data_IF_322956835807
#
_entry.id   IF_322956835807
#
_cell.length_a   1.000
_cell.length_b   1.000
_cell.length_c   1.000
_cell.angle_alpha   90.00
_cell.angle_beta   90.00
_cell.angle_gamma   90.00
#
_symmetry.space_group_name_H-M   'P 1'
#
loop_
_entity.id
_entity.type
_entity.pdbx_description
1 polymer ?
#
# COMPACT_ATOMS: atom_id res chain seq x y z
N UNK A 1 12.42 -54.72 19.05
CA UNK A 1 12.17 -53.34 18.90
C UNK A 1 11.62 -53.17 17.74
N UNK A 2 10.40 -52.67 17.45
CA UNK A 2 9.39 -51.73 16.30
C UNK A 2 9.83 -50.00 16.10
N UNK A 3 10.67 -49.58 15.37
CA UNK A 3 10.55 -48.38 14.83
C UNK A 3 9.74 -47.72 14.03
N UNK A 4 9.05 -47.12 14.03
CA UNK A 4 7.91 -46.46 13.69
C UNK A 4 7.73 -46.55 12.12
N UNK A 5 6.55 -46.75 11.58
CA UNK A 5 5.99 -46.48 10.22
C UNK A 5 5.17 -45.09 10.75
N UNK A 6 5.47 -44.05 9.65
CA UNK A 6 4.57 -42.66 9.77
C UNK A 6 5.21 -41.45 9.85
N UNK A 7 5.02 -40.96 8.85
CA UNK A 7 5.50 -39.41 8.52
C UNK A 7 5.49 -38.42 7.50
N UNK A 8 5.40 -39.37 5.87
CA UNK A 8 5.03 -38.77 4.79
C UNK A 8 3.73 -38.36 4.32
N UNK A 9 3.18 -37.53 5.26
CA UNK A 9 1.40 -37.23 4.57
C UNK A 9 1.50 -35.65 5.30
N UNK A 10 2.23 -34.95 5.33
CA UNK A 10 1.72 -33.63 5.67
C UNK A 10 2.97 -32.56 5.33
N UNK A 11 3.68 -32.84 3.78
CA UNK A 11 4.24 -31.78 3.30
C UNK A 11 3.16 -31.19 1.80
N UNK A 12 2.22 -31.42 1.73
CA UNK A 12 1.47 -31.17 0.55
C UNK A 12 0.13 -30.67 0.59
N UNK A 13 -0.09 -29.39 1.51
CA UNK A 13 -0.91 -28.57 1.53
C UNK A 13 -0.21 -27.03 2.33
N UNK A 14 -0.70 -26.04 1.38
CA UNK A 14 0.06 -24.81 0.96
C UNK A 14 1.21 -24.37 1.20
N UNK A 15 1.86 -24.83 0.02
CA UNK A 15 2.84 -24.01 -1.05
C UNK A 15 2.14 -22.86 -1.15
N UNK A 16 2.16 -21.32 -0.45
CA UNK A 16 1.23 -20.14 -1.44
C UNK A 16 1.78 -20.16 -3.08
N UNK A 17 0.26 -19.78 -3.84
CA UNK A 17 0.72 -20.15 -5.43
C UNK A 17 1.73 -18.94 -5.60
N UNK A 18 2.77 -18.90 -5.81
CA UNK A 18 3.61 -17.68 -5.97
C UNK A 18 3.45 -17.00 -7.45
N UNK A 19 2.84 -15.74 -7.43
CA UNK A 19 2.48 -15.26 -9.06
C UNK A 19 3.33 -14.01 -8.91
N UNK A 20 4.45 -14.24 -10.28
CA UNK A 20 5.00 -12.56 -10.86
C UNK A 20 4.25 -11.31 -10.94
N UNK A 21 4.96 -10.72 -10.48
CA UNK A 21 3.97 -8.93 -10.65
C UNK A 21 4.20 -8.13 -12.19
N UNK A 22 2.70 -8.02 -12.75
CA UNK A 22 3.21 -7.85 -13.53
C UNK A 22 3.75 -6.44 -14.51
N UNK A 23 4.05 -5.56 -13.15
CA UNK A 23 3.83 -4.12 -13.00
C UNK A 23 5.05 -3.59 -11.61
N UNK A 24 5.52 -2.73 -11.64
CA UNK A 24 5.57 -2.25 -10.31
C UNK A 24 4.65 -1.52 -9.53
N UNK A 25 4.00 -1.72 -8.91
CA UNK A 25 2.88 -0.94 -7.80
C UNK A 25 3.34 0.07 -6.70
N UNK A 26 2.67 1.04 -6.94
CA UNK A 26 3.53 1.84 -5.67
C UNK A 26 2.38 3.45 -5.45
N UNK A 27 2.61 4.24 -4.12
CA UNK A 27 1.74 4.90 -4.14
C UNK A 27 2.85 6.50 -4.28
N UNK A 28 2.37 7.80 -4.69
CA UNK A 28 2.84 8.80 -4.83
C UNK A 28 3.05 9.36 -3.25
N UNK A 29 3.82 10.53 -2.46
CA UNK A 29 3.67 10.61 -1.55
C UNK A 29 3.47 12.27 -1.62
N UNK A 30 1.96 11.92 -0.27
CA UNK A 30 1.71 13.40 -0.73
C UNK A 30 2.70 14.54 -0.57
N UNK A 31 2.17 15.85 -1.26
CA UNK A 31 2.74 16.76 -1.10
C UNK A 31 4.36 16.64 -1.95
N UNK A 32 4.98 15.46 -2.36
CA UNK A 32 5.92 15.33 -2.65
C UNK A 32 5.80 14.08 -4.08
N UNK A 33 6.83 14.88 -5.14
CA UNK A 33 6.65 14.24 -6.39
C UNK A 33 7.51 12.35 -6.55
N UNK A 34 7.95 11.96 -4.65
CA UNK A 34 8.35 10.65 -5.39
C UNK A 34 7.60 9.77 -4.77
N UNK A 35 7.65 8.36 -5.43
CA UNK A 35 6.82 7.21 -5.50
C UNK A 35 7.75 6.16 -4.60
N UNK A 36 7.07 5.62 -3.83
CA UNK A 36 7.47 4.79 -2.65
C UNK A 36 6.64 3.89 -3.69
N UNK A 37 7.70 2.45 -4.08
CA UNK A 37 6.91 1.23 -4.85
C UNK A 37 7.11 0.14 -3.77
N UNK A 38 5.99 -0.65 -3.85
CA UNK A 38 6.07 -1.37 -2.94
C UNK A 38 5.83 -2.82 -3.49
N UNK A 39 5.37 -3.02 -4.65
CA UNK A 39 5.62 -4.31 -5.40
C UNK A 39 6.06 -4.08 -6.57
N UNK A 40 7.29 -4.44 -7.33
CA UNK A 40 7.99 -4.47 -7.95
C UNK A 40 7.84 -5.64 -9.31
N UNK A 41 7.79 -5.23 -10.63
CA UNK A 41 7.59 -6.02 -11.49
C UNK A 41 9.15 -7.27 -11.55
N UNK A 42 8.41 -8.55 -11.77
CA UNK A 42 9.40 -9.48 -12.42
C UNK A 42 9.75 -10.39 -11.27
N UNK A 43 8.79 -9.75 -9.54
CA UNK A 43 9.21 -10.35 -8.50
C UNK A 43 8.23 -11.04 -8.37
N UNK A 44 8.40 -12.07 -7.49
CA UNK A 44 7.62 -13.25 -7.37
C UNK A 44 6.83 -12.89 -5.88
N UNK A 45 4.92 -13.00 -5.51
CA UNK A 45 4.62 -12.70 -4.38
C UNK A 45 3.55 -13.89 -4.35
N UNK A 46 3.40 -14.29 -3.32
CA UNK A 46 1.91 -15.17 -2.57
C UNK A 46 0.81 -14.56 -3.21
N UNK A 47 -0.12 -15.17 -3.62
CA UNK A 47 -1.23 -14.62 -3.47
C UNK A 47 -1.90 -14.35 -2.08
N UNK A 48 -2.93 -13.30 -2.32
CA UNK A 48 -2.98 -12.45 -0.84
C UNK A 48 -1.83 -12.09 -0.07
N UNK A 49 -0.53 -11.96 -0.48
CA UNK A 49 0.21 -11.32 -0.26
C UNK A 49 -0.15 -9.44 0.05
N UNK A 50 0.09 -9.13 1.62
CA UNK A 50 0.46 -7.65 1.97
C UNK A 50 1.67 -7.01 1.90
N UNK A 51 1.72 -6.06 1.28
CA UNK A 51 3.26 -5.20 1.79
C UNK A 51 2.27 -4.11 2.46
N UNK A 52 3.39 -2.97 2.96
CA UNK A 52 2.87 -1.93 3.60
C UNK A 52 3.97 -1.03 3.26
N UNK A 53 3.53 0.31 3.58
CA UNK A 53 4.45 1.58 3.16
C UNK A 53 3.72 2.69 4.30
N UNK A 54 4.54 2.99 5.15
CA UNK A 54 4.34 3.80 6.20
C UNK A 54 4.53 4.84 5.39
N UNK A 55 3.47 6.09 5.33
CA UNK A 55 3.62 7.18 5.13
C UNK A 55 3.23 7.98 6.23
N UNK A 56 4.16 9.93 6.36
CA UNK A 56 3.43 10.94 6.88
C UNK A 56 3.15 12.03 6.16
N UNK A 57 2.09 12.52 7.06
CA UNK A 57 1.31 13.76 6.12
C UNK A 57 1.07 14.78 6.98
N UNK A 58 1.43 16.04 6.67
CA UNK A 58 1.07 16.95 7.94
C UNK A 58 -0.33 17.56 7.35
N UNK A 59 -0.78 17.66 8.53
CA UNK A 59 -2.50 19.06 8.40
C UNK A 59 -2.18 19.87 9.13
N UNK A 60 -3.11 20.49 9.10
CA UNK A 60 -3.58 22.33 9.17
C UNK A 60 -4.50 21.68 9.76
N UNK A 61 -5.28 22.93 10.54
CA UNK A 61 -6.74 23.18 10.26
C UNK A 61 -7.50 23.78 9.44
N UNK A 62 -6.20 24.71 8.67
CA UNK A 62 -6.93 25.14 7.06
C UNK A 62 -7.07 24.21 6.12
N UNK A 63 -6.47 23.04 6.22
CA UNK A 63 -6.37 21.89 4.98
C UNK A 63 -7.69 21.01 4.75
N UNK A 64 -8.14 20.68 3.91
CA UNK A 64 -9.36 19.98 3.65
C UNK A 64 -9.10 18.23 4.48
N UNK A 65 -9.94 17.79 5.04
CA UNK A 65 -10.11 16.73 5.97
C UNK A 65 -10.26 15.67 4.84
N UNK A 66 -9.89 15.66 3.55
CA UNK A 66 -9.77 14.64 2.63
C UNK A 66 -8.06 14.54 1.54
N UNK A 67 -6.92 13.77 2.12
CA UNK A 67 -6.14 13.59 1.64
C UNK A 67 -6.27 12.64 0.11
N UNK A 68 -6.03 13.34 -0.81
CA UNK A 68 -6.05 11.83 -2.12
C UNK A 68 -4.44 11.64 -2.29
N UNK A 69 -4.07 10.88 -2.54
CA UNK A 69 -2.55 9.57 -2.51
C UNK A 69 -3.51 9.00 -3.89
N UNK A 70 -2.11 9.33 -4.89
CA UNK A 70 -2.07 8.47 -6.35
C UNK A 70 -1.44 7.48 -6.10
N UNK A 71 -1.91 6.11 -6.46
CA UNK A 71 -1.70 5.00 -6.42
C UNK A 71 -1.50 4.94 -8.24
N UNK A 72 -0.48 4.29 -8.27
CA UNK A 72 0.65 4.30 -9.42
C UNK A 72 1.03 3.23 -9.84
N UNK A 73 1.26 2.79 -10.97
CA UNK A 73 1.81 1.82 -11.93
C UNK A 73 2.79 2.24 -12.98
N UNK A 74 3.31 1.14 -12.71
CA UNK A 74 4.74 1.32 -13.64
C UNK A 74 5.65 0.08 -14.79
N UNK A 75 5.50 0.03 -16.16
CA UNK A 75 5.74 -0.99 -17.00
C UNK A 75 7.15 -1.30 -17.29
N UNK A 76 7.80 -0.43 -17.01
CA UNK A 76 9.05 -0.12 -17.29
C UNK A 76 10.09 -1.54 -16.21
N UNK A 77 11.25 -1.59 -16.64
CA UNK A 77 12.44 -2.76 -16.06
C UNK A 77 12.58 -2.35 -14.89
N UNK A 78 13.30 -1.19 -14.31
CA UNK A 78 12.91 -0.08 -13.41
C UNK A 78 12.35 0.90 -12.85
N UNK A 79 11.81 0.56 -11.30
CA UNK A 79 10.93 1.24 -10.40
C UNK A 79 11.63 3.27 -10.44
N UNK A 80 11.13 4.24 -11.10
CA UNK A 80 11.86 5.23 -11.48
C UNK A 80 11.38 6.05 -9.81
N UNK A 81 12.18 6.97 -9.00
CA UNK A 81 12.32 7.34 -7.69
C UNK A 81 10.94 8.18 -7.97
N UNK A 82 10.79 9.02 -9.24
CA UNK A 82 9.66 10.11 -9.15
C UNK A 82 8.65 9.75 -10.32
N UNK A 83 7.58 10.82 -10.42
CA UNK A 83 6.67 10.94 -11.76
C UNK A 83 7.66 11.07 -12.68
N UNK A 84 7.76 10.25 -14.21
CA UNK A 84 8.58 10.38 -15.56
C UNK A 84 7.10 9.98 -16.46
N UNK A 85 7.46 9.57 -17.25
CA UNK A 85 7.29 9.27 -18.77
C UNK A 85 7.07 7.96 -18.08
N UNK A 86 5.80 7.37 -18.81
CA UNK A 86 5.12 6.08 -18.45
C UNK A 86 4.69 5.82 -17.38
N UNK A 87 5.02 6.64 -15.99
CA UNK A 87 4.26 6.39 -14.93
C UNK A 87 2.64 6.63 -15.11
N UNK A 88 1.62 5.49 -14.71
CA UNK A 88 0.27 5.91 -14.85
C UNK A 88 0.19 5.88 -13.52
N UNK A 89 -1.45 6.70 -13.14
CA UNK A 89 -2.05 6.83 -12.15
C UNK A 89 -3.36 6.21 -12.24
N UNK A 90 -3.20 4.51 -11.33
CA UNK A 90 -3.96 3.60 -11.58
C UNK A 90 -5.54 4.06 -10.90
N UNK A 91 -5.39 4.98 -10.19
CA UNK A 91 -6.28 5.36 -8.98
C UNK A 91 -5.99 6.78 -7.76
N UNK A 92 -6.85 6.66 -7.15
CA UNK A 92 -6.60 8.01 -6.10
C UNK A 92 -7.29 7.23 -5.30
N UNK A 93 -6.17 6.82 -3.89
CA UNK A 93 -6.59 6.59 -2.33
C UNK A 93 -7.08 7.89 -2.10
N UNK A 94 -8.37 8.00 -1.43
CA UNK A 94 -8.79 8.97 -0.60
C UNK A 94 -9.01 8.56 1.35
N UNK A 95 -7.81 9.52 2.12
CA UNK A 95 -7.95 9.28 3.04
C UNK A 95 -8.37 10.05 3.70
N UNK A 96 -9.56 10.20 4.59
CA UNK A 96 -10.64 10.58 5.60
C UNK A 96 -9.84 11.10 6.62
N UNK A 97 -9.59 12.06 6.62
CA UNK A 97 -9.04 12.28 8.05
C UNK A 97 -10.26 12.48 9.05
N UNK A 98 -11.65 13.44 9.14
CA UNK A 98 -12.46 13.78 9.59
C UNK A 98 -12.95 12.24 10.72
N UNK A 99 -12.09 11.30 10.10
CA UNK A 99 -12.43 9.73 11.26
C UNK A 99 -11.40 9.50 12.00
N UNK A 100 -10.32 10.46 12.09
CA UNK A 100 -9.38 10.37 12.91
C UNK A 100 -9.42 10.92 13.89
N UNK A 101 -9.25 10.47 15.18
CA UNK A 101 -8.97 11.57 16.41
C UNK A 101 -7.63 12.18 16.23
N UNK A 102 -7.60 13.74 15.49
CA UNK A 102 -6.44 14.13 15.29
C UNK A 102 -5.58 14.38 16.27
N UNK A 103 -5.79 14.30 18.33
CA UNK A 103 -5.58 14.86 19.71
C UNK A 103 -4.62 13.48 19.84
N UNK A 104 -4.58 12.67 19.25
CA UNK A 104 -4.09 11.23 19.66
C UNK A 104 -2.83 11.24 18.45
N UNK A 105 -2.60 11.96 17.37
CA UNK A 105 -1.19 12.63 16.70
C UNK A 105 -0.34 13.51 16.96
N UNK A 106 1.14 13.43 17.00
CA UNK A 106 1.66 14.16 17.40
C UNK A 106 1.54 15.66 16.29
N UNK A 107 1.57 16.84 17.43
CA UNK A 107 1.03 17.92 17.24
C UNK A 107 2.30 19.26 17.36
N UNK A 108 2.22 20.10 16.67
CA UNK A 108 2.79 21.43 17.19
C UNK A 108 2.03 22.82 16.58
N UNK A 109 2.63 24.03 17.37
CA UNK A 109 2.09 24.99 17.05
C UNK A 109 3.42 25.52 15.71
N UNK A 110 2.67 26.07 14.96
CA UNK A 110 3.57 26.70 13.79
C UNK A 110 4.18 28.12 13.91
N UNK A 111 4.90 28.89 13.99
CA UNK A 111 4.98 30.36 13.83
C UNK A 111 4.17 31.44 13.58
N UNK A 112 2.95 30.96 13.41
CA UNK A 112 1.51 31.80 13.14
C UNK A 112 0.81 31.42 14.03
N UNK A 113 0.72 30.32 15.40
CA UNK A 113 0.21 30.32 16.19
C UNK A 113 -1.18 29.21 15.73
N UNK A 114 -0.78 28.58 14.77
CA UNK A 114 -1.65 27.56 14.51
C UNK A 114 -1.29 26.11 14.19
N UNK A 115 -2.31 25.03 14.77
CA UNK A 115 -1.90 23.55 15.01
C UNK A 115 -1.44 22.98 14.09
N UNK A 116 -0.18 22.49 13.45
CA UNK A 116 0.07 21.57 12.66
C UNK A 116 0.17 20.06 13.20
N UNK A 117 -0.51 19.05 13.07
CA UNK A 117 -1.01 17.72 13.10
C UNK A 117 0.03 16.71 12.17
N UNK A 118 1.00 15.99 12.79
CA UNK A 118 1.84 14.56 12.03
C UNK A 118 0.94 13.84 12.01
N UNK A 119 0.02 13.41 10.98
CA UNK A 119 -0.46 12.15 10.70
C UNK A 119 0.73 10.91 10.03
N UNK A 120 0.61 9.97 11.05
CA UNK A 120 1.38 8.93 10.58
C UNK A 120 0.37 7.30 10.21
N UNK A 121 0.27 6.89 9.08
CA UNK A 121 -0.25 5.85 8.61
C UNK A 121 -0.03 4.85 7.92
N UNK A 122 0.03 3.88 7.52
CA UNK A 122 0.68 2.89 6.65
C UNK A 122 -0.60 2.20 5.27
N UNK A 123 0.12 2.41 4.42
CA UNK A 123 -0.60 2.16 3.61
C UNK A 123 -0.36 0.37 2.94
N UNK A 124 -1.54 -0.28 3.12
CA UNK A 124 -1.22 -1.98 2.72
C UNK A 124 -1.96 -2.42 1.57
N UNK A 125 -0.92 -3.03 0.69
CA UNK A 125 -1.39 -3.51 -0.58
C UNK A 125 -1.20 -5.07 -0.44
N UNK A 126 -2.81 -5.08 -0.97
CA UNK A 126 -2.61 -7.12 -1.04
C UNK A 126 -3.24 -7.24 -2.29
N UNK A 127 -2.06 -7.64 -3.02
CA UNK A 127 -2.01 -8.60 -4.21
C UNK A 127 -2.68 -10.08 -3.98
N UNK A 128 -3.77 -9.59 -4.79
CA UNK A 128 -4.71 -11.25 -5.57
C UNK A 128 -4.67 -11.36 -6.83
N UNK A 129 -3.54 -11.72 -7.49
CA UNK A 129 -3.66 -12.76 -8.10
C UNK A 129 -4.40 -13.41 -8.79
N UNK A 130 -5.18 -14.21 -8.11
CA UNK A 130 -6.23 -15.18 -8.15
C UNK A 130 -7.55 -14.35 -9.04
N UNK A 131 -7.77 -13.02 -8.16
CA UNK A 131 -9.27 -12.49 -8.27
C UNK A 131 -8.32 -11.02 -9.54
N UNK A 132 -7.15 -10.98 -10.01
CA UNK A 132 -6.92 -9.90 -10.78
C UNK A 132 -6.77 -8.71 -10.09
N UNK A 133 -6.82 -8.74 -8.62
CA UNK A 133 -7.12 -7.29 -7.99
C UNK A 133 -6.24 -7.20 -6.91
N UNK A 134 -5.59 -5.72 -6.74
CA UNK A 134 -5.19 -5.20 -5.77
C UNK A 134 -5.56 -4.45 -5.29
N UNK A 135 -5.68 -4.59 -3.76
CA UNK A 135 -6.35 -3.83 -2.26
C UNK A 135 -5.46 -2.69 -2.06
N UNK A 136 -6.28 -1.81 -2.07
CA UNK A 136 -5.32 -0.80 -1.31
C UNK A 136 -5.92 -0.40 0.04
N UNK A 137 -5.63 -0.34 1.06
CA UNK A 137 -6.35 -0.06 2.84
C UNK A 137 -5.28 1.19 3.28
N UNK A 138 -5.74 2.20 3.75
CA UNK A 138 -4.87 2.82 4.82
C UNK A 138 -5.32 2.14 6.74
N UNK A 139 -3.98 2.14 6.90
CA UNK A 139 -4.07 1.46 8.46
C UNK A 139 -3.40 2.54 9.69
N UNK A 140 -4.36 2.82 10.47
CA UNK A 140 -4.21 4.05 11.89
C UNK A 140 -2.62 2.55 12.42
N UNK A 141 -1.46 3.55 13.19
CA UNK A 141 -0.77 2.49 13.68
C UNK A 141 -1.05 1.11 14.81
N UNK A 142 -2.62 1.39 15.22
CA UNK A 142 -3.27 0.37 16.23
C UNK A 142 -3.67 -0.80 15.06
N UNK A 143 -3.79 -0.75 13.68
CA UNK A 143 -4.19 -1.49 12.43
C UNK A 143 -5.85 -1.39 12.36
N UNK A 144 -6.91 -0.49 12.75
CA UNK A 144 -7.57 0.16 12.38
C UNK A 144 -7.68 0.91 11.03
N UNK A 145 -8.72 0.16 9.83
CA UNK A 145 -9.02 1.22 8.99
C UNK A 145 -9.13 2.17 9.36
N UNK A 146 -8.27 3.32 7.82
CA UNK A 146 -8.85 4.52 7.78
C UNK A 146 -9.51 4.80 6.85
N UNK A 147 -10.54 4.83 6.04
CA UNK A 147 -11.33 5.25 4.99
C UNK A 147 -11.79 4.26 4.48
N UNK A 148 -11.77 3.87 3.21
CA UNK A 148 -12.36 2.71 2.50
C UNK A 148 -11.44 1.78 1.76
N UNK A 149 -11.49 0.90 1.70
CA UNK A 149 -10.99 0.08 0.87
C UNK A 149 -10.88 -0.36 -0.37
N UNK A 150 -9.95 0.54 -1.65
CA UNK A 150 -9.89 0.91 -2.54
C UNK A 150 -9.71 -0.35 -3.36
N UNK A 151 -10.17 -1.14 -4.25
CA UNK A 151 -10.09 -2.17 -5.37
C UNK A 151 -9.68 -1.64 -6.52
N UNK A 152 -8.77 -2.11 -7.05
CA UNK A 152 -8.05 -2.06 -8.60
C UNK A 152 -7.94 -2.93 -9.49
N UNK A 153 -8.02 -3.24 -10.25
CA UNK A 153 -8.00 -4.21 -11.65
C UNK A 153 -6.13 -4.19 -11.82
N UNK A 154 -5.49 -5.64 -11.91
CA UNK A 154 -4.35 -6.10 -12.05
C UNK A 154 -4.54 -5.96 -13.36
N UNK A 155 -3.64 -5.02 -14.22
CA UNK A 155 -3.68 -5.66 -15.46
C UNK A 155 -2.35 -6.35 -15.71
N UNK A 156 -2.78 -7.75 -15.67
CA UNK A 156 -1.89 -8.64 -15.59
C UNK A 156 -1.98 -8.93 -17.35
N UNK A 157 -0.55 -8.96 -18.37
CA UNK A 157 -0.27 -8.62 -19.15
C UNK A 157 0.36 -10.43 -19.23
N UNK A 158 -0.71 -11.30 -19.94
CA UNK A 158 -0.09 -12.36 -20.94
C UNK A 158 0.81 -12.51 -22.17
N UNK A 159 1.84 -12.80 -21.98
CA UNK A 159 2.73 -13.36 -22.82
C UNK A 159 2.85 -14.51 -23.43
#
# INVERSE_FOLDING_TARGET
>A
MAVARGGVWYATQNTPLLVECPRHYGVAKPGDNTINWVLHKGHRYATGHTTQVQLRHIYKATDPESVLISVCGYNGTCSPISFSDGVEILGMFVLDLSKLNLAQFWHREDDHGRTEYSIKFTLEFECDVSRSALYVRALRPDGCLVGEEMKLPVKLTFH
#
